data_IF_554105946632
#
_entry.id   IF_554105946632
#
_cell.length_a   1.000
_cell.length_b   1.000
_cell.length_c   1.000
_cell.angle_alpha   90.00
_cell.angle_beta   90.00
_cell.angle_gamma   90.00
#
_symmetry.space_group_name_H-M   'P 1'
#
loop_
_entity.id
_entity.type
_entity.pdbx_description
1 polymer ?
#
# COMPACT_ATOMS: atom_id res chain seq x y z
N UNK A 1 -2.01 -7.50 -8.16
CA UNK A 1 -2.29 -6.14 -8.36
C UNK A 1 -1.56 -5.19 -7.48
N UNK A 2 -0.82 -4.15 -7.82
CA UNK A 2 0.17 -3.17 -7.27
C UNK A 2 0.15 -3.06 -5.75
N UNK A 3 0.84 -2.48 -5.41
CA UNK A 3 0.98 -2.40 -3.99
C UNK A 3 0.24 -1.09 -3.30
N UNK A 4 -0.39 0.26 -4.57
CA UNK A 4 -0.76 1.22 -4.61
C UNK A 4 -2.37 1.30 -4.58
N UNK A 5 -2.83 -0.12 -5.15
CA UNK A 5 -3.64 -0.53 -5.37
C UNK A 5 -5.22 0.23 -4.17
N UNK A 6 -4.76 -0.44 -3.17
CA UNK A 6 -5.73 0.29 -1.92
C UNK A 6 -6.02 1.45 -1.69
N UNK A 7 -5.08 2.57 -2.01
CA UNK A 7 -4.81 3.72 -1.89
C UNK A 7 -6.17 4.80 -2.85
N UNK A 8 -5.77 3.72 -4.54
CA UNK A 8 -6.50 4.14 -5.58
C UNK A 8 -8.20 3.56 -5.39
N UNK A 9 -7.95 2.12 -4.70
CA UNK A 9 -9.64 1.98 -4.84
C UNK A 9 -10.64 2.49 -3.22
N UNK A 10 -9.70 2.82 -2.09
CA UNK A 10 -10.06 4.21 -1.77
C UNK A 10 -10.97 5.22 -1.86
N UNK A 11 -9.95 6.12 -3.08
CA UNK A 11 -10.44 7.10 -3.42
C UNK A 11 -11.31 7.10 -4.47
N UNK A 12 -11.67 5.95 -5.22
CA UNK A 12 -12.86 5.22 -6.03
C UNK A 12 -13.98 5.14 -5.19
N UNK A 13 -13.61 4.36 -3.98
CA UNK A 13 -14.32 3.81 -2.99
C UNK A 13 -15.04 5.99 -2.48
N UNK A 14 -14.66 6.95 -1.79
CA UNK A 14 -14.96 7.94 -1.69
C UNK A 14 -15.99 8.71 -2.47
N UNK A 15 -15.07 8.81 -3.82
CA UNK A 15 -16.43 9.19 -5.19
C UNK A 15 -17.63 8.55 -5.52
N UNK A 16 -17.65 7.25 -5.03
CA UNK A 16 -18.93 6.53 -4.92
C UNK A 16 -19.69 7.00 -3.93
N UNK A 17 -19.45 7.21 -2.95
CA UNK A 17 -19.84 7.63 -1.44
C UNK A 17 -20.55 9.20 -1.74
N UNK A 18 -20.18 9.80 -2.35
CA UNK A 18 -20.60 10.97 -2.67
C UNK A 18 -21.70 11.48 -3.40
N UNK A 19 -22.35 9.83 -3.76
CA UNK A 19 -23.88 9.90 -4.36
C UNK A 19 -24.64 9.70 -3.29
N UNK A 20 -26.05 10.41 -3.02
CA UNK A 20 -26.74 10.71 -2.48
C UNK A 20 -27.47 9.02 -1.70
N UNK A 21 -27.68 8.19 -2.76
CA UNK A 21 -28.17 7.13 -2.72
C UNK A 21 -27.39 5.99 -2.28
N UNK A 22 -26.23 6.09 -2.68
CA UNK A 22 -25.07 4.90 -1.86
C UNK A 22 -24.50 5.45 -0.06
N UNK A 23 -24.88 4.77 0.68
CA UNK A 23 -24.54 4.84 1.81
C UNK A 23 -23.16 3.71 2.27
N UNK A 24 -23.22 2.36 1.98
CA UNK A 24 -22.35 1.33 1.82
C UNK A 24 -21.44 0.82 0.79
N UNK A 25 -20.34 0.69 1.07
CA UNK A 25 -19.48 0.18 -0.12
C UNK A 25 -18.85 -1.17 0.62
N UNK A 26 -18.75 -2.32 -0.07
CA UNK A 26 -17.68 -3.67 0.53
C UNK A 26 -16.79 -3.14 -0.50
N UNK A 27 -15.25 -2.53 -0.22
CA UNK A 27 -14.27 -2.79 -0.69
C UNK A 27 -13.65 -4.41 -0.33
N UNK A 28 -13.46 -5.73 -1.36
CA UNK A 28 -12.77 -6.58 -1.56
C UNK A 28 -11.86 -6.29 -2.16
N UNK A 29 -10.51 -6.81 -2.07
CA UNK A 29 -9.34 -6.98 -2.17
C UNK A 29 -8.45 -8.44 -2.39
N UNK A 30 -8.16 -8.50 -2.84
CA UNK A 30 -7.92 -9.91 -2.96
C UNK A 30 -6.23 -10.27 -3.93
N UNK A 31 -5.10 -11.08 -3.75
CA UNK A 31 -3.19 -11.03 -4.38
C UNK A 31 -3.82 -12.47 -4.29
N UNK A 32 -3.71 -13.31 -5.42
CA UNK A 32 -2.90 -14.24 -5.95
C UNK A 32 -1.17 -14.81 -5.99
N UNK A 33 -0.47 -13.81 -5.84
CA UNK A 33 0.27 -13.65 -6.42
C UNK A 33 1.70 -15.07 -6.41
N UNK A 34 0.84 -16.24 -5.28
CA UNK A 34 2.09 -17.24 -5.34
C UNK A 34 1.73 -17.94 -6.79
N UNK A 35 0.88 -18.08 -7.11
CA UNK A 35 0.56 -18.60 -8.89
C UNK A 35 1.25 -18.26 -9.87
N UNK A 36 2.12 -16.84 -9.30
CA UNK A 36 2.88 -16.00 -10.64
C UNK A 36 4.01 -16.22 -10.26
N UNK A 37 4.68 -16.42 -9.43
CA UNK A 37 6.12 -16.50 -9.46
C UNK A 37 7.23 -17.84 -9.52
N UNK A 38 8.18 -17.43 -9.97
CA UNK A 38 8.93 -18.50 -10.52
C UNK A 38 10.42 -19.02 -10.02
N UNK A 39 10.45 -17.98 -9.01
CA UNK A 39 11.65 -17.85 -8.08
C UNK A 39 11.60 -18.10 -6.38
N UNK A 40 12.48 -19.15 -5.90
CA UNK A 40 11.99 -20.02 -4.64
C UNK A 40 12.24 -18.67 -3.31
N UNK A 41 13.25 -17.81 -4.12
CA UNK A 41 13.42 -16.68 -2.93
C UNK A 41 12.32 -15.80 -3.02
N UNK A 42 11.63 -15.68 -3.35
CA UNK A 42 10.62 -14.53 -3.41
C UNK A 42 9.44 -15.10 -2.76
N UNK A 43 8.89 -16.80 -3.07
CA UNK A 43 7.88 -16.84 -2.25
C UNK A 43 8.07 -17.06 -0.65
N UNK A 44 9.29 -16.71 -0.18
CA UNK A 44 9.78 -16.45 1.03
C UNK A 44 9.19 -15.16 1.94
N UNK A 45 8.89 -14.54 0.71
CA UNK A 45 8.67 -12.85 1.35
C UNK A 45 7.23 -12.80 0.46
N UNK A 46 6.44 -13.36 0.18
CA UNK A 46 5.40 -12.77 -0.47
C UNK A 46 4.31 -13.82 -0.56
N UNK A 47 2.96 -13.54 -0.31
CA UNK A 47 1.41 -14.25 0.15
C UNK A 47 0.57 -13.89 -0.57
N UNK A 48 -0.53 -14.87 -0.63
CA UNK A 48 -2.18 -15.21 -1.07
C UNK A 48 -2.49 -14.14 -0.16
N UNK A 49 -3.41 -13.19 0.27
CA UNK A 49 -3.92 -12.10 0.95
C UNK A 49 -5.26 -11.90 0.56
N UNK A 50 -6.22 -11.72 1.27
CA UNK A 50 -7.50 -11.17 0.71
C UNK A 50 -7.96 -10.40 2.44
N UNK A 51 -8.84 -8.91 1.92
CA UNK A 51 -9.79 -8.04 2.63
C UNK A 51 -10.72 -7.90 2.38
N UNK A 52 -11.73 -7.61 3.19
CA UNK A 52 -12.98 -7.37 2.88
C UNK A 52 -12.89 -6.10 3.58
N UNK A 53 -13.71 -4.54 3.61
CA UNK A 53 -13.56 -3.73 4.27
C UNK A 53 -15.37 -2.95 3.97
N UNK A 54 -16.10 -3.17 5.24
CA UNK A 54 -17.02 -1.80 4.82
C UNK A 54 -16.92 -0.16 5.24
N UNK A 55 -16.95 0.24 4.27
CA UNK A 55 -17.35 1.47 4.56
C UNK A 55 -18.27 2.46 4.00
N UNK A 56 -18.46 2.93 5.11
CA UNK A 56 -20.20 3.54 5.19
C UNK A 56 -19.73 5.52 5.60
N UNK A 57 -20.89 5.56 4.43
CA UNK A 57 -20.65 7.52 4.62
C UNK A 57 -21.40 7.66 6.38
N UNK A 58 -20.00 8.50 6.84
CA UNK A 58 -19.99 9.04 8.03
C UNK A 58 -21.43 10.44 8.17
N UNK A 59 -22.10 10.50 9.01
CA UNK A 59 -22.66 11.62 9.20
C UNK A 59 -21.79 12.71 10.06
N UNK A 60 -21.15 12.64 10.20
CA UNK A 60 -20.01 13.77 11.09
C UNK A 60 -18.98 14.13 9.40
N UNK A 61 -19.14 14.89 9.56
CA UNK A 61 -17.95 15.19 8.17
C UNK A 61 -17.03 16.03 8.65
N UNK A 62 -16.17 14.92 9.20
CA UNK A 62 -14.69 14.67 9.54
C UNK A 62 -13.81 14.97 7.97
N UNK A 63 -13.01 16.09 8.40
CA UNK A 63 -12.22 16.19 6.90
C UNK A 63 -10.94 14.68 6.83
N UNK A 64 -10.83 14.36 5.43
CA UNK A 64 -10.15 13.05 5.30
C UNK A 64 -9.61 14.00 3.65
N UNK A 65 -8.00 13.79 4.21
CA UNK A 65 -7.18 14.02 2.98
C UNK A 65 -5.76 13.16 2.64
N UNK A 66 -6.37 13.58 0.87
CA UNK A 66 -5.84 12.49 0.02
C UNK A 66 -4.93 13.27 -0.42
N UNK A 67 -3.26 12.52 -0.92
CA UNK A 67 -2.93 13.44 -1.95
C UNK A 67 -2.08 11.96 -2.69
N UNK A 68 -1.78 12.39 -4.15
CA UNK A 68 -1.39 11.06 -4.91
C UNK A 68 -0.56 12.13 -5.79
N UNK A 69 0.80 11.68 -6.23
CA UNK A 69 1.06 12.49 -7.23
C UNK A 69 1.92 10.78 -7.92
N UNK A 70 1.98 10.87 -9.62
CA UNK A 70 2.14 9.52 -10.30
C UNK A 70 3.13 9.98 -11.47
N UNK A 71 4.25 9.26 -11.32
CA UNK A 71 4.88 9.43 -12.41
C UNK A 71 4.81 8.65 -13.56
N UNK A 72 4.15 8.88 -14.74
CA UNK A 72 3.92 7.89 -15.47
C UNK A 72 5.03 7.21 -16.33
N UNK A 73 6.20 8.11 -16.82
CA UNK A 73 7.47 7.87 -17.64
C UNK A 73 7.94 6.86 -16.69
N UNK A 74 7.79 6.65 -15.35
CA UNK A 74 8.61 5.67 -14.07
C UNK A 74 7.60 4.21 -14.54
N UNK A 75 6.71 4.36 -14.34
CA UNK A 75 5.47 3.63 -14.27
C UNK A 75 5.96 2.02 -16.02
N UNK A 76 6.13 3.09 -16.83
CA UNK A 76 6.09 2.81 -18.14
C UNK A 76 7.64 1.57 -17.66
N UNK A 77 8.73 1.74 -17.60
CA UNK A 77 10.22 1.01 -16.72
C UNK A 77 9.99 0.55 -16.03
N UNK A 78 9.10 0.92 -14.93
CA UNK A 78 9.03 -0.75 -14.28
C UNK A 78 7.93 -1.45 -14.36
N UNK A 79 7.20 -1.42 -15.81
CA UNK A 79 6.32 -2.28 -16.14
C UNK A 79 7.03 -3.05 -17.41
N UNK A 80 8.44 -3.10 -17.54
CA UNK A 80 8.88 -3.51 -19.02
C UNK A 80 9.74 -4.67 -18.64
N UNK A 81 8.85 -5.97 -18.73
CA UNK A 81 7.98 -6.10 -19.49
C UNK A 81 6.78 -6.99 -19.46
N UNK A 82 5.63 -6.32 -18.72
CA UNK A 82 4.38 -6.60 -18.69
C UNK A 82 3.82 -7.10 -20.10
N UNK A 83 3.94 -8.71 -20.20
CA UNK A 83 3.17 -9.21 -21.13
C UNK A 83 2.04 -8.97 -22.11
N UNK A 84 1.61 -7.69 -21.67
CA UNK A 84 0.49 -7.29 -21.86
C UNK A 84 0.38 -6.95 -23.53
N UNK A 85 1.68 -7.02 -23.75
CA UNK A 85 1.33 -6.97 -25.49
C UNK A 85 2.32 -8.05 -26.20
N UNK A 86 2.87 -9.35 -25.42
CA UNK A 86 4.03 -10.01 -26.36
C UNK A 86 3.51 -11.18 -25.09
N UNK A 87 3.80 -12.44 -25.98
CA UNK A 87 3.81 -14.15 -25.18
C UNK A 87 5.52 -14.05 -24.66
N UNK A 88 5.34 -13.35 -23.17
CA UNK A 88 6.43 -13.95 -22.86
C UNK A 88 6.61 -14.58 -21.24
N UNK A 89 7.37 -15.56 -20.68
CA UNK A 89 7.57 -15.93 -18.86
C UNK A 89 6.54 -14.57 -18.55
N UNK A 90 5.29 -15.26 -17.89
CA UNK A 90 4.26 -14.17 -16.96
C UNK A 90 5.32 -13.77 -15.56
N UNK A 91 6.38 -13.60 -15.58
CA UNK A 91 7.39 -13.00 -14.48
C UNK A 91 7.78 -11.88 -14.55
N UNK A 92 7.09 -11.10 -13.59
CA UNK A 92 7.64 -9.64 -13.08
C UNK A 92 9.01 -9.75 -12.86
N UNK A 93 9.41 -8.65 -13.09
CA UNK A 93 10.69 -8.15 -13.45
C UNK A 93 10.97 -6.59 -12.80
N UNK A 94 11.63 -6.56 -11.57
CA UNK A 94 11.67 -5.25 -11.36
C UNK A 94 12.65 -4.67 -10.71
N UNK A 95 12.85 -2.90 -11.12
CA UNK A 95 14.02 -2.68 -11.19
C UNK A 95 13.86 -1.98 -9.92
N UNK A 96 14.58 -3.05 -8.87
CA UNK A 96 15.23 -2.32 -7.46
C UNK A 96 16.14 -0.60 -7.36
N UNK A 97 17.03 -0.71 -7.97
CA UNK A 97 17.74 0.52 -7.86
C UNK A 97 16.76 1.60 -8.19
N UNK A 98 15.96 1.67 -9.64
CA UNK A 98 15.25 2.61 -9.93
C UNK A 98 14.34 3.05 -8.96
N UNK A 99 13.49 1.98 -8.19
CA UNK A 99 12.88 2.57 -6.99
C UNK A 99 13.50 3.34 -5.75
N UNK A 100 14.38 2.80 -5.66
CA UNK A 100 15.03 3.26 -4.21
C UNK A 100 15.84 4.46 -4.85
N UNK A 101 16.20 5.10 -5.75
CA UNK A 101 16.83 6.14 -6.47
C UNK A 101 15.39 6.99 -6.37
N UNK A 102 14.40 6.67 -6.97
CA UNK A 102 13.05 7.74 -6.93
C UNK A 102 12.87 7.89 -5.90
N UNK A 103 12.87 7.14 -4.75
CA UNK A 103 12.33 6.96 -3.17
C UNK A 103 13.04 8.45 -2.24
N UNK A 104 14.59 8.01 -2.75
CA UNK A 104 15.33 9.14 -2.01
C UNK A 104 15.71 10.82 -2.12
N UNK A 105 15.05 10.59 -3.85
CA UNK A 105 15.00 12.10 -4.49
C UNK A 105 13.75 12.52 -4.54
N UNK A 106 12.30 12.13 -4.17
CA UNK A 106 10.93 12.53 -4.27
C UNK A 106 10.77 12.51 -2.88
N UNK A 107 10.30 11.08 -1.88
CA UNK A 107 9.60 10.52 -0.98
C UNK A 107 9.32 12.00 0.19
N UNK A 108 10.43 12.72 0.43
CA UNK A 108 10.67 13.67 1.74
C UNK A 108 9.73 14.81 1.22
N UNK A 109 10.04 15.60 0.04
CA UNK A 109 9.08 16.10 -0.34
C UNK A 109 7.91 16.52 -0.27
N UNK A 110 7.26 15.04 -1.59
CA UNK A 110 5.93 14.74 -0.77
C UNK A 110 5.58 14.60 0.10
N UNK A 111 6.02 13.93 1.20
CA UNK A 111 5.39 13.71 2.10
C UNK A 111 5.50 14.94 3.17
N UNK A 112 6.42 15.70 3.43
CA UNK A 112 6.01 16.72 4.29
C UNK A 112 5.58 17.73 3.43
N UNK A 113 5.12 18.19 2.18
CA UNK A 113 4.34 19.41 1.48
C UNK A 113 3.37 18.70 1.65
N UNK A 114 2.49 17.51 1.71
CA UNK A 114 1.24 17.21 1.68
C UNK A 114 0.89 17.65 3.63
N UNK A 115 1.84 17.35 4.60
CA UNK A 115 1.37 18.17 6.00
C UNK A 115 1.30 18.72 6.29
N UNK A 116 2.03 20.00 5.41
CA UNK A 116 1.95 21.23 5.46
C UNK A 116 0.54 21.89 4.61
N UNK A 117 0.42 21.68 3.86
CA UNK A 117 -0.96 21.67 2.53
C UNK A 117 -2.05 21.88 3.96
N UNK A 118 -2.25 20.68 4.82
CA UNK A 118 -3.21 20.16 5.61
C UNK A 118 -3.26 20.74 6.70
N UNK A 119 -2.44 21.39 7.07
CA UNK A 119 -1.73 21.62 8.17
C UNK A 119 -2.22 21.04 9.74
N UNK A 120 -1.61 20.07 9.56
CA UNK A 120 -1.36 18.97 10.37
C UNK A 120 0.06 19.11 10.76
N UNK A 121 -0.06 18.76 12.40
CA UNK A 121 1.51 18.94 12.67
C UNK A 121 1.15 17.86 13.64
N UNK A 122 0.48 17.01 14.25
CA UNK A 122 0.36 15.93 15.06
C UNK A 122 -0.05 14.51 14.13
N UNK A 123 0.84 13.71 14.19
CA UNK A 123 -0.27 12.48 13.82
C UNK A 123 0.59 11.20 14.85
N UNK A 124 -0.77 10.67 15.48
CA UNK A 124 -0.92 9.72 16.45
C UNK A 124 0.14 8.39 15.62
N UNK A 125 -0.41 7.51 14.53
CA UNK A 125 0.39 7.14 13.75
C UNK A 125 0.46 6.53 12.43
N UNK A 126 0.76 5.67 11.80
CA UNK A 126 1.19 5.55 10.52
C UNK A 126 1.24 4.10 10.20
N UNK A 127 0.63 4.21 9.15
CA UNK A 127 0.37 2.96 8.39
C UNK A 127 0.81 2.79 7.40
N UNK A 128 2.48 2.29 7.07
CA UNK A 128 3.14 2.26 6.05
C UNK A 128 3.22 0.84 5.56
N UNK A 129 3.16 1.19 3.67
CA UNK A 129 2.96 -0.20 2.93
C UNK A 129 4.38 0.24 2.16
N UNK A 130 5.07 -1.54 1.97
CA UNK A 130 6.42 -1.39 1.91
C UNK A 130 6.81 -3.05 1.57
N UNK A 131 7.52 -3.31 0.65
CA UNK A 131 7.56 -5.07 -0.05
C UNK A 131 8.64 -5.36 0.74
N UNK A 132 9.09 -4.73 1.62
CA UNK A 132 9.93 -5.54 2.45
C UNK A 132 10.56 -4.72 4.00
N UNK A 133 11.26 -5.21 4.61
CA UNK A 133 11.83 -4.53 5.63
C UNK A 133 13.34 -3.64 5.68
N UNK A 134 13.99 -3.65 4.55
CA UNK A 134 14.95 -2.97 3.92
C UNK A 134 14.26 -1.52 3.55
N UNK A 135 13.36 -1.85 2.82
CA UNK A 135 12.50 -0.76 2.19
C UNK A 135 12.05 0.14 3.02
N UNK A 136 11.18 -0.28 4.26
CA UNK A 136 10.87 -0.01 5.36
C UNK A 136 11.96 0.87 6.16
N UNK A 137 12.37 0.20 6.65
CA UNK A 137 13.84 0.79 7.23
C UNK A 137 14.70 2.50 6.13
N UNK A 138 14.08 1.85 5.44
CA UNK A 138 14.72 3.19 4.16
C UNK A 138 14.06 4.43 4.55
N UNK A 139 12.88 4.29 4.17
CA UNK A 139 11.54 5.34 4.06
C UNK A 139 11.72 6.17 5.95
N UNK A 140 11.87 5.10 7.10
CA UNK A 140 11.48 5.82 8.37
C UNK A 140 13.11 6.73 8.55
N UNK A 141 14.34 6.20 7.89
CA UNK A 141 15.32 6.63 7.81
C UNK A 141 15.29 8.15 7.18
N UNK A 142 14.87 8.17 5.74
CA UNK A 142 14.57 9.57 4.46
C UNK A 142 13.41 10.38 5.78
N UNK A 143 12.66 10.12 6.18
CA UNK A 143 11.77 11.28 6.72
C UNK A 143 12.05 11.19 8.18
N UNK A 144 12.75 10.73 8.75
CA UNK A 144 13.13 10.93 9.85
C UNK A 144 12.08 10.50 11.00
N UNK A 145 11.48 9.40 10.79
CA UNK A 145 10.06 9.53 11.24
C UNK A 145 10.20 8.48 12.86
N UNK A 146 9.82 8.53 13.70
CA UNK A 146 9.37 7.85 14.92
C UNK A 146 8.89 6.85 15.13
N UNK A 147 9.62 5.67 15.09
CA UNK A 147 9.21 4.57 15.13
C UNK A 147 8.02 3.61 15.92
N UNK A 148 8.11 4.61 16.84
CA UNK A 148 7.14 4.33 17.62
C UNK A 148 5.66 4.82 17.69
N UNK A 149 5.78 5.75 16.31
CA UNK A 149 4.21 5.87 15.80
C UNK A 149 3.83 5.12 14.33
N UNK A 150 4.53 3.99 13.71
CA UNK A 150 4.67 3.32 13.03
C UNK A 150 4.58 2.00 12.88
N UNK A 151 3.26 1.59 12.78
CA UNK A 151 2.71 0.63 13.34
C UNK A 151 3.07 -0.48 11.53
N UNK A 152 3.88 -1.26 12.19
CA UNK A 152 3.85 -2.40 11.10
C UNK A 152 3.73 -3.78 11.53
N UNK A 153 3.25 -4.70 11.37
CA UNK A 153 3.15 -6.15 11.95
C UNK A 153 3.09 -7.07 11.07
N UNK A 154 2.26 -6.63 9.77
CA UNK A 154 2.30 -7.62 8.69
C UNK A 154 3.40 -8.52 8.35
N UNK A 155 4.83 -7.83 8.05
CA UNK A 155 5.86 -7.98 7.28
C UNK A 155 5.83 -9.50 7.95
N UNK A 156 6.23 -9.14 9.31
CA UNK A 156 6.65 -9.99 10.42
C UNK A 156 5.70 -11.62 9.67
N UNK A 157 4.68 -11.35 10.39
CA UNK A 157 3.83 -12.34 10.78
C UNK A 157 3.26 -13.17 9.39
N UNK A 158 3.34 -12.50 7.91
CA UNK A 158 2.73 -12.96 6.95
C UNK A 158 3.20 -12.47 5.44
N UNK A 159 4.44 -11.44 5.49
CA UNK A 159 5.39 -11.27 4.47
C UNK A 159 4.64 -9.75 3.72
N UNK A 160 4.81 -9.74 2.54
CA UNK A 160 4.13 -9.18 1.67
C UNK A 160 3.15 -9.73 0.85
N UNK A 161 1.91 -8.54 1.17
CA UNK A 161 0.87 -9.41 0.92
C UNK A 161 -0.08 -7.76 -0.22
N UNK A 162 1.04 -7.31 -0.48
CA UNK A 162 1.05 -5.93 -1.49
C UNK A 162 -0.13 -5.30 -1.23
N UNK A 163 -1.43 -5.20 -2.04
CA UNK A 163 -2.77 -4.45 -2.00
C UNK A 163 -3.07 -4.50 -0.34
N UNK A 164 -3.37 -6.28 0.44
CA UNK A 164 -3.67 -5.80 1.66
C UNK A 164 -3.01 -5.44 2.51
N UNK A 165 -1.55 -5.19 2.33
CA UNK A 165 -0.76 -4.88 3.22
C UNK A 165 -1.34 -3.79 4.59
N UNK A 166 -2.03 -2.40 3.75
CA UNK A 166 -2.37 -1.21 4.65
C UNK A 166 -3.84 -1.90 5.28
N UNK A 167 -4.82 -2.51 4.74
CA UNK A 167 -5.61 -3.32 5.43
C UNK A 167 -5.39 -4.52 6.43
N UNK A 168 -4.43 -5.07 6.15
CA UNK A 168 -4.30 -6.37 7.15
C UNK A 168 -3.49 -5.59 8.27
N UNK A 169 -2.93 -4.27 7.65
CA UNK A 169 -2.05 -3.79 9.13
C UNK A 169 -3.37 -3.00 10.03
N UNK A 170 -4.16 -2.12 9.71
CA UNK A 170 -5.18 -1.70 9.73
C UNK A 170 -6.18 -2.65 10.78
N UNK A 171 -6.41 -3.86 10.34
CA UNK A 171 -7.42 -4.63 11.32
C UNK A 171 -6.29 -5.19 12.63
N UNK A 172 -5.19 -5.19 12.80
CA UNK A 172 -4.34 -5.71 13.58
C UNK A 172 -3.67 -4.41 14.56
N UNK A 173 -4.12 -3.50 14.14
CA UNK A 173 -3.98 -2.15 14.84
C UNK A 173 -5.08 -1.67 15.75
N UNK A 174 -6.30 -2.09 15.18
CA UNK A 174 -7.55 -2.02 15.91
C UNK A 174 -7.67 -3.61 16.86
N UNK A 175 -6.52 -4.53 17.19
CA UNK A 175 -6.51 -5.86 18.17
C UNK A 175 -7.66 -7.25 17.35
N UNK A 176 -7.48 -6.96 16.19
CA UNK A 176 -8.06 -7.95 15.37
C UNK A 176 -6.60 -9.04 15.42
N UNK A 177 -7.15 -10.44 16.01
CA UNK A 177 -6.37 -11.33 16.61
C UNK A 177 -5.59 -12.16 15.39
N UNK A 178 -4.28 -12.37 15.45
CA UNK A 178 -3.59 -13.75 14.76
C UNK A 178 -4.33 -14.62 14.63
N UNK A 179 -5.22 -15.51 13.41
CA UNK A 179 -5.53 -16.47 13.39
C UNK A 179 -4.91 -17.09 12.31
N UNK A 180 -3.55 -18.18 13.21
CA UNK A 180 -3.30 -19.03 12.35
C UNK A 180 -4.10 -20.01 12.04
N UNK A 181 -4.36 -20.71 10.65
CA UNK A 181 -4.67 -21.41 9.86
C UNK A 181 -3.71 -22.53 9.82
N UNK A 182 -3.59 -23.68 11.20
CA UNK A 182 -2.88 -24.63 10.89
C UNK A 182 -2.85 -25.60 9.30
#
# INVERSE_FOLDING_TARGET
>A
MYCWGFNASLFQVFLALENKDINNIYLILYNTKSKKLKYKIIYASTSDSASAILITKDKDKKPCFFKQELFSKLALKETLPLSAYKKGDDCLIVDNNLIFNFLQDNLKEFFYSFFDEVNIKNIDTFLISCANNFVYTKILELLNLDKNKCFNEIFKHYGNNDINNIPLNLSLYNGGGIVKFA
#
